data_IF_861407529012
#
_entry.id   IF_861407529012
#
_cell.length_a   1.000
_cell.length_b   1.000
_cell.length_c   1.000
_cell.angle_alpha   90.00
_cell.angle_beta   90.00
_cell.angle_gamma   90.00
#
_symmetry.space_group_name_H-M   'P 1'
#
loop_
_entity.id
_entity.type
_entity.pdbx_description
1 polymer ?
#
# COMPACT_ATOMS: atom_id res chain seq x y z
N UNK A 1 -21.08 10.28 -10.10
CA UNK A 1 -19.90 10.52 -10.53
C UNK A 1 -20.10 8.79 -10.83
N UNK A 2 -20.29 8.69 -12.27
CA UNK A 2 -20.07 7.47 -13.23
C UNK A 2 -18.87 7.19 -13.88
N UNK A 3 -18.08 6.37 -12.96
CA UNK A 3 -17.12 5.49 -13.75
C UNK A 3 -17.32 4.63 -14.38
N UNK A 4 -16.84 4.44 -15.94
CA UNK A 4 -17.46 3.26 -16.79
C UNK A 4 -17.58 2.05 -16.07
N UNK A 5 -18.29 1.10 -16.55
CA UNK A 5 -18.43 -0.60 -16.55
C UNK A 5 -16.86 -0.61 -16.49
N UNK A 6 -16.37 -0.63 -17.59
CA UNK A 6 -14.18 -1.10 -17.71
C UNK A 6 -13.80 -0.67 -16.61
N UNK A 7 -13.84 0.92 -16.44
CA UNK A 7 -13.11 1.29 -15.30
C UNK A 7 -13.46 0.74 -13.79
N UNK A 8 -14.99 0.32 -13.26
CA UNK A 8 -15.62 0.17 -12.19
C UNK A 8 -14.76 -1.70 -11.98
N UNK A 9 -14.84 -2.46 -13.34
CA UNK A 9 -14.25 -3.68 -12.96
C UNK A 9 -13.01 -4.06 -13.08
N UNK A 10 -12.29 -3.07 -13.59
CA UNK A 10 -10.92 -2.80 -13.44
C UNK A 10 -10.18 -2.82 -12.06
N UNK A 11 -10.57 -1.32 -11.90
CA UNK A 11 -10.81 -1.15 -9.87
C UNK A 11 -10.47 -2.26 -9.29
N UNK A 12 -12.02 -2.76 -8.80
CA UNK A 12 -12.30 -4.16 -7.89
C UNK A 12 -11.60 -5.11 -8.36
N UNK A 13 -11.05 -5.44 -9.40
CA UNK A 13 -10.13 -6.56 -9.57
C UNK A 13 -8.66 -6.48 -8.81
N UNK A 14 -8.26 -5.09 -9.01
CA UNK A 14 -6.94 -4.63 -9.01
C UNK A 14 -7.00 -4.63 -6.95
N UNK A 15 -8.07 -3.93 -6.62
CA UNK A 15 -8.42 -4.22 -5.28
C UNK A 15 -8.29 -5.48 -4.78
N UNK A 16 -8.92 -6.69 -5.35
CA UNK A 16 -9.14 -7.97 -5.00
C UNK A 16 -7.70 -8.33 -5.02
N UNK A 17 -7.08 -8.35 -6.44
CA UNK A 17 -5.71 -8.82 -5.92
C UNK A 17 -4.78 -8.20 -5.03
N UNK A 18 -4.79 -7.09 -5.21
CA UNK A 18 -4.16 -6.36 -3.78
C UNK A 18 -4.68 -6.92 -2.05
N UNK A 19 -6.11 -7.02 -2.10
CA UNK A 19 -6.25 -7.91 -0.79
C UNK A 19 -5.38 -9.04 -0.30
N UNK A 20 -5.70 -9.88 -1.73
CA UNK A 20 -5.27 -11.27 -1.44
C UNK A 20 -4.01 -11.43 -1.00
N UNK A 21 -3.10 -10.60 -1.47
CA UNK A 21 -1.63 -10.17 -1.61
C UNK A 21 -0.85 -10.00 -0.46
N UNK A 22 -1.92 -8.98 0.19
CA UNK A 22 -1.70 -8.31 1.79
C UNK A 22 -2.31 -8.88 2.57
N UNK A 23 -3.00 -9.89 2.12
CA UNK A 23 -3.62 -10.85 3.96
C UNK A 23 -2.44 -12.16 3.44
N UNK A 24 -2.06 -12.84 2.39
CA UNK A 24 -0.66 -13.80 2.47
C UNK A 24 -0.28 -13.49 2.41
N UNK A 25 0.80 -11.68 2.27
CA UNK A 25 1.94 -11.30 2.88
C UNK A 25 2.06 -10.93 4.47
N UNK A 26 0.39 -10.44 4.97
CA UNK A 26 0.68 -10.51 6.49
C UNK A 26 0.27 -12.06 6.97
N UNK A 27 -0.42 -12.55 6.71
CA UNK A 27 -0.30 -13.89 7.03
C UNK A 27 0.90 -14.77 7.19
N UNK A 28 1.91 -14.46 5.99
CA UNK A 28 3.36 -15.10 6.49
C UNK A 28 4.14 -14.71 7.52
N UNK A 29 3.87 -13.04 7.88
CA UNK A 29 4.64 -12.28 8.73
C UNK A 29 4.34 -13.06 10.15
N UNK A 30 3.00 -13.24 10.45
CA UNK A 30 2.01 -13.74 11.92
C UNK A 30 2.22 -14.97 12.32
N UNK A 31 1.97 -15.86 11.18
CA UNK A 31 1.94 -17.27 10.96
C UNK A 31 3.71 -17.60 11.06
N UNK A 32 4.07 -17.61 9.98
CA UNK A 32 5.42 -18.27 10.04
C UNK A 32 6.25 -17.76 10.49
N UNK A 33 6.57 -16.12 10.66
CA UNK A 33 7.70 -15.10 10.99
C UNK A 33 7.32 -15.22 12.65
N UNK A 34 6.20 -15.24 13.17
CA UNK A 34 5.55 -14.79 14.48
C UNK A 34 5.87 -13.61 15.01
N UNK A 35 5.96 -12.71 14.05
CA UNK A 35 6.07 -11.37 14.53
C UNK A 35 4.86 -10.74 15.33
N UNK A 36 4.99 -9.79 16.23
CA UNK A 36 4.29 -9.04 16.54
C UNK A 36 3.75 -8.28 15.99
N UNK A 37 2.37 -7.52 16.54
CA UNK A 37 1.67 -6.30 15.94
C UNK A 37 2.87 -5.61 15.41
N UNK A 38 3.31 -4.63 16.09
CA UNK A 38 4.06 -3.79 15.91
C UNK A 38 5.17 -3.94 14.75
N UNK A 39 6.09 -4.71 15.05
CA UNK A 39 7.36 -5.59 13.88
C UNK A 39 6.52 -6.02 12.32
N UNK A 40 5.23 -6.55 12.48
CA UNK A 40 4.01 -6.55 11.45
C UNK A 40 4.32 -5.10 10.39
N UNK A 41 3.43 -4.19 11.24
CA UNK A 41 3.85 -2.62 11.14
C UNK A 41 4.85 -2.50 10.26
N UNK A 42 5.96 -2.31 11.29
CA UNK A 42 7.15 -1.65 10.65
C UNK A 42 7.61 -2.65 9.66
N UNK A 43 8.16 -3.89 9.82
CA UNK A 43 8.55 -5.08 8.84
C UNK A 43 7.94 -5.57 7.21
N UNK A 44 6.75 -5.04 7.06
CA UNK A 44 5.53 -5.45 6.17
C UNK A 44 4.70 -4.42 5.90
N UNK A 45 5.43 -3.27 5.75
CA UNK A 45 4.74 -1.65 5.61
C UNK A 45 3.83 -1.71 4.44
N UNK A 46 4.32 -2.28 3.17
CA UNK A 46 3.54 -2.79 2.29
C UNK A 46 2.11 -2.95 2.53
N UNK A 47 2.17 -3.85 3.75
CA UNK A 47 0.64 -4.69 4.33
C UNK A 47 -0.43 -3.19 4.72
N UNK A 48 -0.12 -2.68 5.61
CA UNK A 48 -1.12 -1.51 5.96
C UNK A 48 -0.68 -0.63 4.98
N UNK A 49 -0.24 -0.44 4.41
CA UNK A 49 -0.64 0.72 3.16
C UNK A 49 -1.70 0.31 2.43
N UNK A 50 -1.53 -0.79 2.38
CA UNK A 50 -2.64 -1.17 1.10
C UNK A 50 -3.64 -1.97 1.77
N UNK A 51 -4.14 -1.94 3.13
CA UNK A 51 -5.05 -1.60 3.91
C UNK A 51 -6.09 -0.79 4.35
N UNK A 52 -4.96 0.47 4.17
CA UNK A 52 -5.12 1.59 3.88
C UNK A 52 -6.29 2.56 2.74
N UNK A 53 -5.15 2.18 1.69
CA UNK A 53 -5.89 2.49 0.41
C UNK A 53 -7.07 1.44 0.04
N UNK A 54 -7.53 0.29 0.69
CA UNK A 54 -8.68 -0.60 0.44
C UNK A 54 -9.54 0.18 1.09
N UNK A 55 -9.47 0.47 2.35
CA UNK A 55 -10.18 0.95 2.89
C UNK A 55 -10.96 2.38 2.60
N UNK A 56 -9.35 3.52 2.22
CA UNK A 56 -9.99 4.57 1.37
C UNK A 56 -10.82 4.22 0.04
N UNK A 57 -10.43 3.32 -0.87
CA UNK A 57 -11.38 2.81 -1.88
C UNK A 57 -12.71 2.67 -1.72
N UNK A 58 -12.97 1.82 -0.33
CA UNK A 58 -14.23 1.64 0.08
C UNK A 58 -15.42 3.24 0.45
N UNK A 59 -14.75 4.02 1.10
CA UNK A 59 -15.03 5.08 2.07
C UNK A 59 -15.42 6.15 0.44
N UNK A 60 -14.56 6.10 -0.48
CA UNK A 60 -14.63 6.40 -1.97
C UNK A 60 -15.50 6.28 -2.46
N UNK A 61 -15.92 5.02 -2.98
CA UNK A 61 -17.05 4.26 -3.50
C UNK A 61 -18.29 4.63 -2.61
N UNK A 62 -18.14 4.66 -1.22
CA UNK A 62 -19.61 5.00 -0.43
C UNK A 62 -20.20 6.24 -0.62
N UNK A 63 -18.56 7.38 -0.21
CA UNK A 63 -19.35 8.74 -0.33
C UNK A 63 -19.45 9.37 -1.37
N UNK A 64 -18.23 9.07 -2.57
CA UNK A 64 -18.32 9.31 -3.81
C UNK A 64 -17.07 10.42 -3.47
N UNK A 65 -16.78 10.73 -2.73
CA UNK A 65 -16.01 11.91 -2.27
C UNK A 65 -14.27 11.95 -2.36
N UNK A 66 -14.02 12.28 -3.63
CA UNK A 66 -12.92 12.35 -4.36
C UNK A 66 -11.04 12.74 -3.40
N UNK A 67 -11.96 13.14 -2.23
CA UNK A 67 -10.37 13.51 -1.13
C UNK A 67 -9.98 11.80 -0.49
N UNK A 68 -10.27 11.22 -0.22
CA UNK A 68 -10.02 9.74 0.10
C UNK A 68 -9.73 9.04 -0.76
N UNK A 69 -9.31 8.78 -1.86
CA UNK A 69 -8.29 7.91 -2.69
C UNK A 69 -6.98 8.73 -2.53
N UNK A 70 -6.59 9.87 -2.95
CA UNK A 70 -5.59 9.98 -2.49
C UNK A 70 -4.80 10.08 -1.45
N UNK A 71 -5.75 10.26 -0.05
CA UNK A 71 -5.06 10.25 1.10
C UNK A 71 -3.92 8.93 1.17
N UNK A 72 -4.45 8.02 0.57
CA UNK A 72 -3.32 6.33 0.96
C UNK A 72 -2.23 6.41 -0.33
N UNK A 73 -2.02 7.96 -1.28
CA UNK A 73 -1.04 7.60 -2.28
C UNK A 73 0.63 7.78 -1.47
N UNK A 74 0.19 8.56 -0.93
CA UNK A 74 1.92 8.39 -0.55
C UNK A 74 2.60 7.01 0.22
N UNK A 75 1.98 6.54 1.64
CA UNK A 75 2.61 5.00 1.67
C UNK A 75 2.42 4.12 0.50
N UNK A 76 1.52 3.99 0.01
CA UNK A 76 1.23 3.10 -1.33
C UNK A 76 2.22 3.68 -2.23
N UNK A 77 2.70 4.64 -2.37
CA UNK A 77 4.06 5.20 -3.66
C UNK A 77 5.25 4.79 -2.43
N UNK A 78 5.59 5.30 -1.71
CA UNK A 78 6.51 5.32 -0.61
C UNK A 78 7.06 3.56 -0.47
N UNK A 79 5.92 2.48 0.13
CA UNK A 79 6.00 1.14 0.18
C UNK A 79 5.87 0.27 -1.37
N UNK A 80 4.97 0.25 -2.11
CA UNK A 80 4.80 -0.06 -3.06
C UNK A 80 5.75 0.47 -4.48
N UNK A 81 5.61 1.39 -4.90
CA UNK A 81 6.45 1.39 -5.98
C UNK A 81 7.57 2.08 -6.15
N UNK A 82 8.50 2.50 -4.98
CA UNK A 82 10.04 2.86 -4.94
C UNK A 82 10.20 1.28 -4.22
N UNK A 83 9.33 0.86 -3.86
CA UNK A 83 9.82 -0.74 -3.60
C UNK A 83 9.95 -1.84 -4.30
N UNK A 84 9.32 -1.32 -6.15
CA UNK A 84 10.20 -1.97 -6.95
C UNK A 84 11.75 -2.23 -7.52
N UNK A 85 12.39 -0.93 -6.78
CA UNK A 85 13.60 -0.21 -7.24
C UNK A 85 14.57 -0.53 -5.89
N UNK A 86 13.79 -1.20 -4.49
CA UNK A 86 14.65 -1.29 -3.52
C UNK A 86 15.17 -2.85 -3.19
N UNK A 87 14.07 -3.31 -3.72
CA UNK A 87 13.88 -5.28 -2.86
C UNK A 87 14.77 -5.62 -4.37
N UNK A 88 15.64 -6.65 -4.61
CA UNK A 88 15.79 -7.83 -5.62
C UNK A 88 14.71 -8.44 -5.85
N UNK A 89 15.17 -8.54 -7.37
CA UNK A 89 14.23 -10.04 -8.29
C UNK A 89 14.42 -11.09 -8.08
N UNK A 90 14.72 -11.79 -7.15
CA UNK A 90 15.44 -12.81 -6.86
C UNK A 90 14.97 -13.54 -5.63
N UNK A 91 14.50 -15.35 -5.40
CA UNK A 91 14.35 -15.75 -4.52
C UNK A 91 12.85 -15.25 -3.81
N UNK A 92 12.92 -15.28 -2.60
CA UNK A 92 11.36 -15.11 -1.94
C UNK A 92 11.27 -13.72 -2.13
N UNK A 93 11.92 -12.59 -2.51
CA UNK A 93 11.38 -11.54 -3.12
C UNK A 93 10.57 -11.35 -4.28
N UNK A 94 10.16 -12.16 -5.16
CA UNK A 94 9.32 -11.92 -6.27
C UNK A 94 8.39 -12.19 -5.47
N UNK A 95 7.88 -12.65 -4.43
CA UNK A 95 6.56 -12.71 -3.80
C UNK A 95 6.18 -10.98 -3.62
N UNK A 96 7.03 -10.33 -2.52
CA UNK A 96 6.82 -9.31 -2.45
C UNK A 96 7.16 -8.24 -3.63
N UNK A 97 7.82 -8.21 -5.02
CA UNK A 97 7.58 -7.48 -6.08
C UNK A 97 6.34 -7.69 -6.94
N UNK A 98 5.72 -8.87 -6.19
CA UNK A 98 4.22 -8.96 -7.23
C UNK A 98 3.19 -8.07 -5.94
N UNK A 99 3.16 -7.93 -5.01
CA UNK A 99 2.65 -7.11 -3.94
C UNK A 99 3.41 -5.43 -4.82
N UNK A 100 4.53 -5.34 -4.80
CA UNK A 100 4.55 -3.90 -5.34
C UNK A 100 4.12 -3.32 -6.38
N UNK A 101 4.30 -4.35 -7.89
CA UNK A 101 3.90 -4.24 -8.51
C UNK A 101 1.79 -4.10 -8.59
N UNK A 102 1.27 -4.38 -7.83
CA UNK A 102 0.09 -4.56 -7.81
C UNK A 102 -0.46 -2.92 -6.72
N UNK A 103 0.13 -2.80 -5.74
CA UNK A 103 0.03 -1.56 -5.39
C UNK A 103 0.29 -0.51 -6.24
N UNK A 104 1.36 -0.39 -7.05
CA UNK A 104 1.40 0.31 -8.41
C UNK A 104 0.46 0.49 -9.30
N UNK A 105 -0.02 -0.51 -9.97
CA UNK A 105 -1.01 -0.45 -10.54
C UNK A 105 -2.58 0.01 -10.02
N UNK A 106 -2.91 -0.36 -8.91
CA UNK A 106 -3.64 0.16 -7.81
C UNK A 106 -3.91 1.82 -7.67
N UNK A 107 -2.65 2.16 -7.78
CA UNK A 107 -1.91 3.80 -7.46
C UNK A 107 -2.38 4.18 -9.04
N UNK A 108 -1.65 3.85 -9.92
CA UNK A 108 -2.13 4.64 -11.92
C UNK A 108 -3.45 4.40 -12.31
N UNK A 109 -4.24 3.37 -11.65
CA UNK A 109 -5.93 2.91 -11.82
C UNK A 109 -6.00 4.38 -10.69
N UNK A 110 -5.85 4.48 -9.98
CA UNK A 110 -6.82 5.90 -8.97
C UNK A 110 -6.06 7.41 -9.50
N UNK A 111 -4.85 7.27 -9.73
CA UNK A 111 -4.49 8.41 -10.40
C UNK A 111 -5.18 8.81 -11.55
N UNK A 112 -5.80 7.81 -12.61
CA UNK A 112 -6.48 7.76 -13.77
C UNK A 112 -7.79 8.30 -13.47
N UNK A 113 -8.35 7.68 -12.70
CA UNK A 113 -9.55 8.06 -12.13
C UNK A 113 -10.26 9.41 -11.49
N UNK A 114 -8.90 9.94 -11.21
CA UNK A 114 -8.64 10.93 -10.14
C UNK A 114 -8.42 12.33 -11.52
N UNK A 115 -7.94 11.96 -12.49
CA UNK A 115 -7.94 12.86 -13.70
C UNK A 115 -8.89 12.72 -13.96
N UNK A 116 -9.27 11.92 -14.57
CA UNK A 116 -10.70 11.70 -14.74
C UNK A 116 -11.68 12.99 -14.68
N UNK A 117 -11.93 12.72 -12.98
CA UNK A 117 -12.60 13.16 -12.22
C UNK A 117 -12.84 14.76 -12.45
N UNK A 118 -11.56 15.62 -12.38
CA UNK A 118 -10.87 16.97 -12.70
C UNK A 118 -11.42 17.63 -11.03
N UNK A 119 -11.50 16.70 -10.14
CA UNK A 119 -11.47 17.61 -8.96
C UNK A 119 -9.87 17.71 -8.39
N UNK A 120 -8.86 18.74 -8.65
CA UNK A 120 -7.44 19.08 -8.29
C UNK A 120 -7.93 19.50 -7.00
N UNK A 121 -9.20 20.12 -6.48
CA UNK A 121 -8.98 20.89 -5.23
C UNK A 121 -9.19 19.41 -4.13
N UNK A 122 -9.61 18.75 -4.06
CA UNK A 122 -10.07 17.14 -3.23
C UNK A 122 -9.02 16.46 -3.40
N UNK A 123 -8.30 16.21 -4.60
CA UNK A 123 -7.13 15.60 -4.93
C UNK A 123 -5.93 16.21 -4.27
N UNK A 124 -5.79 17.57 -4.09
CA UNK A 124 -4.30 18.37 -3.42
C UNK A 124 -4.87 18.22 -1.85
N UNK A 125 -5.98 18.52 -1.66
CA UNK A 125 -6.13 18.13 -0.48
C UNK A 125 -5.90 16.48 0.29
N UNK A 126 -6.42 15.89 -0.24
CA UNK A 126 -6.34 14.66 -0.13
C UNK A 126 -4.90 14.05 -0.09
N UNK A 127 -3.74 14.56 -0.68
CA UNK A 127 -2.50 14.29 -0.67
C UNK A 127 -2.00 14.92 0.13
N UNK A 128 -2.46 16.11 0.75
CA UNK A 128 -1.66 17.32 2.00
C UNK A 128 -2.39 16.20 3.01
N UNK A 129 -3.55 15.64 3.43
CA UNK A 129 -3.44 14.57 4.30
C UNK A 129 -2.39 13.78 4.47
N UNK A 130 -2.22 12.84 3.54
CA UNK A 130 -1.47 12.29 3.11
C UNK A 130 -0.21 12.21 3.63
N UNK A 131 1.14 13.35 3.68
CA UNK A 131 1.59 13.75 4.20
C UNK A 131 1.49 13.82 5.39
N UNK A 132 0.61 14.34 5.76
CA UNK A 132 0.04 14.84 7.36
C UNK A 132 0.41 13.75 7.92
N UNK A 133 -0.49 12.65 7.71
CA UNK A 133 -0.45 10.97 8.67
C UNK A 133 0.82 10.74 8.10
N UNK A 134 1.01 10.00 7.14
CA UNK A 134 1.97 9.26 6.52
C UNK A 134 3.35 9.75 6.81
N UNK A 135 3.52 10.85 6.54
CA UNK A 135 5.20 10.78 7.21
C UNK A 135 5.76 10.47 8.41
N UNK A 136 4.97 10.76 9.26
CA UNK A 136 5.44 10.17 10.77
C UNK A 136 5.11 8.73 10.67
N UNK A 137 4.44 8.02 10.02
CA UNK A 137 4.36 6.55 9.70
C UNK A 137 5.64 5.85 9.25
N UNK A 138 5.77 6.67 8.10
CA UNK A 138 7.00 6.39 7.55
C UNK A 138 8.52 6.54 8.48
N UNK A 139 8.68 7.74 8.91
CA UNK A 139 9.70 7.66 9.73
C UNK A 139 9.83 6.65 10.59
N UNK A 140 8.48 6.58 11.57
CA UNK A 140 8.23 5.16 12.28
C UNK A 140 8.83 3.98 11.73
N UNK A 141 8.29 3.68 10.54
CA UNK A 141 8.90 2.26 9.92
C UNK A 141 10.51 2.28 9.88
N UNK A 142 11.00 3.68 9.24
CA UNK A 142 12.30 3.50 8.92
C UNK A 142 13.35 3.72 10.23
N UNK A 143 12.74 4.29 11.13
CA UNK A 143 13.25 3.97 12.40
C UNK A 143 13.81 2.94 12.92
N UNK A 144 12.18 2.33 13.07
CA UNK A 144 12.38 0.63 13.89
C UNK A 144 13.44 -0.42 12.85
N UNK A 145 12.89 -0.11 11.62
CA UNK A 145 13.71 -0.79 10.57
C UNK A 145 15.16 -1.37 11.27
N UNK A 146 15.79 0.18 11.14
CA UNK A 146 16.96 0.67 11.45
C UNK A 146 17.55 -0.12 12.49
N UNK A 147 16.68 0.63 13.79
CA UNK A 147 17.36 0.18 15.25
C UNK A 147 17.08 -1.14 15.45
N UNK A 148 16.15 -2.29 14.45
CA UNK A 148 16.44 -3.49 14.87
C UNK A 148 16.62 -4.47 13.63
N UNK A 149 17.78 -3.77 13.09
CA UNK A 149 18.20 -4.60 11.75
C UNK A 149 18.67 -6.10 11.72
N UNK A 150 19.30 -6.32 12.86
CA UNK A 150 19.95 -7.12 12.97
C UNK A 150 18.52 -8.40 13.15
N UNK A 151 17.48 -8.35 14.03
CA UNK A 151 16.14 -8.72 14.07
C UNK A 151 15.56 -9.10 12.67
N UNK A 152 15.53 -8.17 11.98
CA UNK A 152 14.88 -8.54 10.60
C UNK A 152 15.64 -9.36 9.40
N UNK A 153 17.08 -9.10 9.73
CA UNK A 153 17.91 -9.95 8.58
C UNK A 153 17.93 -10.98 8.96
N UNK A 154 18.07 -11.78 10.45
CA UNK A 154 17.86 -12.43 11.02
C UNK A 154 16.76 -13.56 10.76
N UNK A 155 15.07 -13.19 11.01
CA UNK A 155 13.85 -13.09 10.59
C UNK A 155 13.66 -13.47 9.15
N UNK A 156 14.58 -13.11 7.93
CA UNK A 156 14.29 -13.13 6.79
C UNK A 156 15.50 -14.11 6.08
N UNK A 157 16.61 -14.64 6.95
CA UNK A 157 17.10 -15.24 6.52
C UNK A 157 16.87 -16.65 6.87
N UNK A 158 16.43 -17.01 8.06
CA UNK A 158 15.62 -18.07 8.33
C UNK A 158 14.28 -18.55 7.80
N UNK A 159 14.13 -17.81 6.43
CA UNK A 159 12.69 -18.17 5.39
C UNK A 159 12.94 -18.70 4.49
#
# INVERSE_FOLDING_TARGET
>A
MNLTKTEKITGIALAIVLLLLTLSGSGYFFFTLKVNFVQWLAYNACSPSSLVYLGCLIVFSVTKKTVWLPLAFLPMYYFGTMGLFTFTWSGANIFAQMSHITMTLNLIWAGYVLYRIGDYKAFAQGLLWSIVLFVPYIAFVMYYCRTHAEEISQLLEMA
#
